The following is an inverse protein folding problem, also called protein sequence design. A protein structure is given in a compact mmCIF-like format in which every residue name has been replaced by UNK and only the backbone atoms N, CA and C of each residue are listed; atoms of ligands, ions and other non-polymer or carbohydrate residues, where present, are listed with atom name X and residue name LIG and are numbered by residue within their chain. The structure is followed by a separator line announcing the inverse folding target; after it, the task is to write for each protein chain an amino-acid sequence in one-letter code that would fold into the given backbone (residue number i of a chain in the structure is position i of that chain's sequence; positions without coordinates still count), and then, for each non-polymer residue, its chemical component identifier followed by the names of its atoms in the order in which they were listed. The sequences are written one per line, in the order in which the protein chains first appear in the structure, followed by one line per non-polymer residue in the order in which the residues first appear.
data_IF_683964277609
#
_entry.id   IF_683964277609
#
_cell.length_a   1.000
_cell.length_b   1.000
_cell.length_c   1.000
_cell.angle_alpha   90.00
_cell.angle_beta   90.00
_cell.angle_gamma   90.00
#
_symmetry.space_group_name_H-M   'P 1'
#
loop_
_entity.id
_entity.type
_entity.pdbx_description
1 polymer ?
#
# COMPACT_ATOMS: atom_id res chain seq x y z
N UNK A 1 -12.07 19.46 9.10
CA UNK A 1 -12.69 19.35 8.33
C UNK A 1 -12.25 17.32 8.53
N UNK A 2 -13.36 16.46 8.59
CA UNK A 2 -12.76 14.69 8.65
C UNK A 2 -13.04 14.62 7.53
N UNK A 3 -12.28 13.45 6.78
CA UNK A 3 -11.94 13.04 5.87
C UNK A 3 -12.66 12.16 5.36
N UNK A 4 -13.09 11.67 4.25
CA UNK A 4 -14.13 10.11 4.28
C UNK A 4 -13.68 9.10 4.03
N UNK A 5 -12.22 9.11 3.60
CA UNK A 5 -11.48 7.73 4.03
C UNK A 5 -10.18 7.97 5.19
N UNK A 6 -10.65 8.55 5.93
CA UNK A 6 -10.32 8.54 7.18
C UNK A 6 -10.48 7.69 8.33
N UNK A 7 -9.19 6.58 8.35
CA UNK A 7 -9.70 5.96 9.65
C UNK A 7 -9.27 5.98 10.69
N UNK A 8 -9.77 6.11 11.44
CA UNK A 8 -10.12 6.58 13.42
C UNK A 8 -9.56 5.21 13.96
N UNK A 9 -7.88 5.47 14.41
CA UNK A 9 -7.32 4.00 15.15
C UNK A 9 -7.55 4.06 16.59
N UNK A 10 -8.27 5.32 17.40
CA UNK A 10 -8.22 5.63 18.40
C UNK A 10 -9.35 4.83 19.09
N UNK A 11 -9.03 3.76 19.96
CA UNK A 11 -9.96 2.85 20.55
C UNK A 11 -10.50 3.57 21.49
N UNK A 12 -9.68 4.27 22.61
CA UNK A 12 -9.79 5.19 23.52
C UNK A 12 -10.31 6.32 23.91
N UNK A 13 -11.17 7.24 22.36
CA UNK A 13 -11.44 8.31 21.87
C UNK A 13 -12.45 8.35 23.32
N UNK A 14 -12.87 9.36 23.93
CA UNK A 14 -14.36 9.11 25.12
C UNK A 14 -15.48 9.62 24.14
N UNK A 15 -16.43 9.12 24.50
CA UNK A 15 -17.52 9.31 23.56
C UNK A 15 -17.89 8.79 22.36
N UNK A 16 -16.75 7.48 21.98
CA UNK A 16 -16.46 6.44 21.21
C UNK A 16 -17.36 4.95 21.54
N UNK A 17 -18.14 4.83 20.38
CA UNK A 17 -18.95 3.12 20.83
C UNK A 17 -17.78 2.22 20.81
N UNK A 18 -17.22 1.55 22.22
CA UNK A 18 -16.46 0.71 22.30
C UNK A 18 -16.35 -0.80 21.09
N UNK A 19 -17.58 -0.86 20.82
CA UNK A 19 -18.04 -1.61 20.23
C UNK A 19 -17.85 -1.48 18.19
N UNK A 20 -17.41 -0.72 17.98
CA UNK A 20 -16.81 -0.67 15.93
C UNK A 20 -15.55 -0.60 16.28
N UNK A 21 -14.86 -1.40 15.78
CA UNK A 21 -13.76 -1.31 15.41
C UNK A 21 -13.20 -0.69 14.18
N UNK A 22 -12.47 0.35 14.05
CA UNK A 22 -11.90 1.06 12.98
C UNK A 22 -12.76 1.37 11.86
N UNK A 23 -13.63 2.98 12.88
CA UNK A 23 -14.89 3.10 11.49
C UNK A 23 -14.16 4.26 10.61
N UNK A 24 -14.49 4.30 9.35
CA UNK A 24 -14.38 5.09 8.42
C UNK A 24 -15.26 6.66 8.34
N UNK A 25 -14.28 7.49 8.67
CA UNK A 25 -14.77 8.80 9.02
C UNK A 25 -16.23 9.42 7.97
N UNK A 26 -16.06 8.95 6.67
CA UNK A 26 -16.90 8.47 5.84
C UNK A 26 -18.10 7.85 5.84
N UNK A 27 -18.08 6.72 7.02
CA UNK A 27 -19.53 5.72 6.97
C UNK A 27 -20.78 6.28 6.94
N UNK A 28 -21.16 7.17 6.74
CA UNK A 28 -22.60 7.55 6.67
C UNK A 28 -22.88 7.80 5.32
N UNK A 29 -21.99 8.16 4.19
CA UNK A 29 -21.94 8.45 2.33
C UNK A 29 -21.80 6.84 2.58
N UNK A 30 -21.54 5.54 3.24
CA UNK A 30 -21.70 4.36 2.51
C UNK A 30 -22.90 3.83 2.25
N UNK A 31 -22.99 3.34 1.19
CA UNK A 31 -24.22 2.54 0.67
C UNK A 31 -24.77 1.11 1.63
N UNK A 32 -25.29 0.79 2.20
CA UNK A 32 -25.46 0.04 3.29
C UNK A 32 -25.80 -1.03 2.69
N UNK A 33 -26.78 -1.04 2.17
CA UNK A 33 -27.52 -2.09 0.97
C UNK A 33 -26.47 -2.72 0.08
N UNK A 34 -25.37 -2.49 -0.29
CA UNK A 34 -24.31 -3.00 -1.15
C UNK A 34 -23.40 -3.96 -0.64
N UNK A 35 -22.53 -3.42 0.86
CA UNK A 35 -22.33 -4.71 1.46
C UNK A 35 -22.50 -5.90 1.67
N UNK A 36 -23.43 -6.77 1.88
CA UNK A 36 -23.64 -7.55 1.75
C UNK A 36 -23.17 -8.64 0.57
N UNK A 37 -24.19 -7.74 -0.78
CA UNK A 37 -23.56 -7.86 -2.29
C UNK A 37 -22.18 -8.38 -2.08
N UNK A 38 -21.55 -7.23 -1.78
CA UNK A 38 -19.73 -7.03 -2.45
C UNK A 38 -19.15 -8.23 -1.26
N UNK A 39 -19.69 -8.52 -0.24
CA UNK A 39 -19.11 -9.84 0.56
C UNK A 39 -19.20 -10.86 -0.41
N UNK A 40 -21.05 -11.11 -0.66
CA UNK A 40 -20.92 -12.49 -1.54
C UNK A 40 -19.53 -12.80 -2.85
N UNK A 41 -19.80 -11.25 -3.35
CA UNK A 41 -18.66 -11.36 -4.39
C UNK A 41 -17.19 -11.43 -4.04
N UNK A 42 -16.88 -11.42 -2.75
CA UNK A 42 -15.31 -11.50 -2.40
C UNK A 42 -15.51 -12.64 -1.97
N UNK A 43 -16.07 -13.57 -1.25
CA UNK A 43 -16.50 -15.33 -0.85
C UNK A 43 -16.36 -15.86 -1.87
N UNK A 44 -16.75 -15.67 -3.05
CA UNK A 44 -16.99 -16.44 -4.27
C UNK A 44 -15.95 -16.05 -4.92
N UNK A 45 -15.06 -15.57 -4.84
CA UNK A 45 -13.78 -14.96 -5.76
C UNK A 45 -12.91 -15.63 -4.94
N UNK A 46 -12.60 -15.09 -3.62
CA UNK A 46 -11.74 -15.78 -2.17
C UNK A 46 -11.99 -17.52 -2.56
N UNK A 47 -13.21 -18.53 -2.88
CA UNK A 47 -12.47 -19.15 -3.27
C UNK A 47 -12.36 -20.31 -4.69
N UNK A 48 -11.86 -19.45 -5.08
CA UNK A 48 -11.23 -19.20 -6.48
C UNK A 48 -9.92 -18.99 -6.62
N UNK A 49 -9.24 -18.57 -5.62
CA UNK A 49 -7.93 -18.65 -5.07
C UNK A 49 -7.45 -19.29 -4.81
N UNK A 50 -6.07 -20.45 -5.55
CA UNK A 50 -5.95 -21.58 -4.82
C UNK A 50 -4.99 -21.37 -3.38
N UNK A 51 -5.33 -22.00 -2.26
CA UNK A 51 -5.28 -22.16 -1.14
C UNK A 51 -3.35 -22.34 -0.84
N UNK A 52 -3.24 -21.52 -0.40
CA UNK A 52 -1.89 -21.28 0.30
C UNK A 52 -1.66 -22.41 0.83
N UNK A 53 -1.79 -23.44 1.58
CA UNK A 53 -1.81 -23.66 2.98
C UNK A 53 -0.82 -25.01 3.13
N UNK A 54 -0.04 -25.47 1.99
CA UNK A 54 0.77 -25.90 2.22
C UNK A 54 2.47 -25.60 1.95
N UNK A 55 2.74 -24.59 1.05
CA UNK A 55 3.96 -24.10 1.07
C UNK A 55 4.32 -22.55 2.14
N UNK A 56 3.40 -22.47 2.89
CA UNK A 56 3.49 -20.92 3.90
C UNK A 56 4.30 -21.85 5.06
N UNK A 57 4.19 -23.11 5.87
CA UNK A 57 4.41 -23.89 6.74
C UNK A 57 6.06 -23.91 6.55
N UNK A 58 6.41 -24.64 5.84
CA UNK A 58 7.57 -25.36 5.07
C UNK A 58 8.45 -23.59 4.99
N UNK A 59 7.70 -22.63 4.20
CA UNK A 59 8.56 -21.44 3.73
C UNK A 59 8.81 -20.55 4.87
N UNK A 60 7.34 -20.68 6.02
CA UNK A 60 7.93 -19.74 7.19
C UNK A 60 9.10 -20.06 8.47
N UNK A 61 8.59 -21.49 8.28
CA UNK A 61 9.88 -22.18 9.03
C UNK A 61 11.23 -21.79 8.77
N UNK A 62 11.62 -22.17 7.08
CA UNK A 62 13.29 -21.79 6.38
C UNK A 62 12.88 -20.75 6.40
N UNK A 63 12.45 -19.39 6.53
CA UNK A 63 12.17 -17.83 6.64
C UNK A 63 12.61 -17.81 8.03
N UNK A 64 12.46 -18.11 8.81
CA UNK A 64 12.69 -17.70 10.48
C UNK A 64 13.93 -18.50 10.64
N UNK A 65 14.45 -19.77 10.22
CA UNK A 65 15.42 -19.91 10.26
C UNK A 65 16.94 -19.35 9.69
N UNK A 66 16.47 -19.02 8.19
CA UNK A 66 17.71 -18.12 7.77
C UNK A 66 17.62 -16.68 8.19
N UNK A 67 16.10 -16.22 8.55
CA UNK A 67 16.59 -14.80 9.76
C UNK A 67 17.38 -15.18 10.55
N UNK A 68 17.20 -16.14 11.49
CA UNK A 68 18.25 -16.21 12.71
C UNK A 68 19.34 -16.64 12.41
N UNK A 69 19.60 -17.68 11.27
CA UNK A 69 21.28 -17.57 10.70
C UNK A 69 21.81 -15.95 10.48
N UNK A 70 20.80 -15.79 9.94
CA UNK A 70 21.72 -14.15 9.41
C UNK A 70 21.78 -13.05 10.52
N UNK A 71 21.11 -12.99 11.70
CA UNK A 71 21.28 -12.55 12.89
C UNK A 71 22.67 -12.93 14.04
N UNK A 72 22.87 -14.31 13.43
CA UNK A 72 24.09 -14.84 14.00
C UNK A 72 25.15 -14.80 13.20
N UNK A 73 24.95 -14.66 11.22
CA UNK A 73 26.29 -13.88 10.60
C UNK A 73 26.33 -12.67 11.11
N UNK A 74 25.73 -11.74 11.28
CA UNK A 74 25.94 -10.08 11.56
C UNK A 74 27.11 -9.77 12.43
N UNK A 75 27.41 -11.26 13.20
CA UNK A 75 28.89 -11.07 14.35
C UNK A 75 29.71 -11.67 14.04
N UNK A 76 29.45 -12.74 12.53
CA UNK A 76 30.43 -13.33 11.91
C UNK A 76 31.97 -12.58 11.21
N UNK A 77 31.76 -11.15 11.23
CA UNK A 77 33.41 -10.25 10.93
C UNK A 77 33.45 -10.16 11.63
N UNK A 78 32.71 -9.81 12.95
CA UNK A 78 33.20 -9.10 14.20
C UNK A 78 34.32 -10.16 15.14
N UNK A 79 34.36 -11.25 14.64
CA UNK A 79 34.62 -12.30 15.26
C UNK A 79 35.91 -12.76 14.39
N UNK A 80 35.93 -12.63 13.21
CA UNK A 80 36.66 -13.10 12.26
C UNK A 80 37.94 -11.71 12.16
N UNK A 81 37.32 -10.44 13.00
CA UNK A 81 38.37 -9.32 13.46
C UNK A 81 38.86 -9.29 14.69
N UNK A 82 38.59 -10.19 15.85
CA UNK A 82 38.66 -10.67 16.81
C UNK A 82 40.08 -11.41 16.88
N UNK A 83 39.38 -12.79 15.77
CA UNK A 83 40.29 -13.66 15.64
C UNK A 83 41.74 -13.15 14.90
N UNK A 84 41.45 -11.80 13.88
CA UNK A 84 42.62 -11.66 13.21
C UNK A 84 43.43 -10.40 14.24
N UNK A 85 42.68 -10.00 15.04
CA UNK A 85 43.34 -9.15 15.99
C UNK A 85 44.41 -10.11 16.93
N UNK A 86 43.79 -10.81 17.41
CA UNK A 86 44.34 -12.13 18.41
C UNK A 86 46.05 -12.74 17.69
N UNK A 87 45.53 -12.48 16.31
CA UNK A 87 46.79 -13.16 14.92
C UNK A 87 47.82 -12.02 14.66
N UNK A 88 47.31 -10.85 14.98
CA UNK A 88 48.66 -9.71 14.86
C UNK A 88 49.68 -9.74 15.68
N UNK A 89 49.03 -10.31 16.86
CA UNK A 89 50.37 -9.84 17.97
C UNK A 89 51.02 -11.00 17.66
N UNK A 90 51.18 -11.77 17.24
CA UNK A 90 51.14 -13.46 17.15
C UNK A 90 51.75 -13.98 15.82
N UNK A 91 52.32 -13.34 15.02
CA UNK A 91 52.35 -13.77 13.49
C UNK A 91 53.73 -14.75 13.18
N UNK A 92 54.61 -14.44 13.90
CA UNK A 92 55.84 -14.64 13.70
C UNK A 92 56.90 -16.38 14.27
N UNK A 93 55.68 -16.90 15.15
CA UNK A 93 56.13 -17.78 15.92
C UNK A 93 55.33 -19.54 16.47
N UNK A 94 54.01 -19.29 15.17
CA UNK A 94 53.04 -20.29 14.99
C UNK A 94 53.22 -21.46 13.84
N UNK A 95 53.39 -22.58 14.01
CA UNK A 95 53.54 -23.98 13.04
C UNK A 95 51.90 -23.56 12.46
N UNK A 96 52.77 -24.23 10.96
CA UNK A 96 51.61 -23.92 9.81
C UNK A 96 50.14 -25.07 9.95
N UNK A 97 50.35 -26.19 10.93
CA UNK A 97 49.26 -26.97 11.33
C UNK A 97 48.26 -26.37 12.29
N UNK A 98 48.80 -25.28 13.07
CA UNK A 98 47.21 -24.29 13.53
C UNK A 98 46.36 -23.59 13.25
N UNK A 99 47.36 -23.46 11.64
CA UNK A 99 46.66 -22.24 11.01
C UNK A 99 45.39 -23.59 9.85
N UNK A 100 46.22 -24.95 9.93
CA UNK A 100 44.84 -24.97 8.72
C UNK A 100 43.48 -25.94 9.86
N UNK A 101 44.04 -26.15 11.24
CA UNK A 101 42.90 -26.44 11.68
C UNK A 101 41.80 -25.03 12.25
N UNK A 102 41.72 -23.71 12.22
CA UNK A 102 41.26 -23.14 12.32
C UNK A 102 40.23 -22.29 10.94
N UNK A 103 41.38 -22.78 9.57
CA UNK A 103 40.93 -22.50 8.08
C UNK A 103 39.56 -23.31 7.93
N UNK A 104 39.95 -24.91 8.17
CA UNK A 104 38.59 -26.05 8.10
C UNK A 104 37.19 -25.70 8.66
N UNK A 105 37.33 -25.20 9.82
CA UNK A 105 35.99 -24.79 10.42
C UNK A 105 35.27 -23.80 9.64
N UNK A 106 36.29 -22.62 9.11
CA UNK A 106 36.01 -21.22 8.64
C UNK A 106 35.33 -21.48 7.25
N UNK A 107 36.14 -22.41 6.18
CA UNK A 107 35.33 -22.63 5.29
C UNK A 107 34.10 -23.74 4.97
N UNK A 108 33.86 -24.74 6.38
CA UNK A 108 32.56 -25.02 6.24
C UNK A 108 31.64 -24.53 6.84
N UNK A 109 32.15 -23.42 7.79
CA UNK A 109 31.04 -22.70 8.00
C UNK A 109 30.39 -21.95 6.71
N UNK A 110 31.40 -20.97 5.39
CA UNK A 110 31.28 -20.77 4.27
C UNK A 110 30.33 -21.59 3.15
N UNK A 111 30.98 -22.42 3.22
CA UNK A 111 30.25 -23.42 2.42
C UNK A 111 28.39 -23.90 2.90
N UNK A 112 28.34 -23.74 4.56
CA UNK A 112 26.97 -24.06 5.10
C UNK A 112 26.65 -22.88 4.98
N UNK A 113 26.59 -21.35 4.55
CA UNK A 113 26.04 -20.33 4.57
C UNK A 113 25.46 -20.33 3.20
N UNK A 114 26.75 -20.89 1.82
CA UNK A 114 26.55 -20.56 0.72
C UNK A 114 25.21 -21.83 0.04
N UNK A 115 25.14 -22.79 0.81
CA UNK A 115 24.42 -23.95 0.64
C UNK A 115 22.59 -23.31 1.55
N UNK A 116 22.54 -22.92 2.27
CA UNK A 116 21.43 -21.62 2.82
C UNK A 116 21.04 -20.60 1.96
N UNK A 117 21.94 -20.36 1.59
CA UNK A 117 21.37 -18.84 0.45
C UNK A 117 21.19 -19.31 -0.54
N UNK A 118 21.41 -20.51 -1.33
CA UNK A 118 21.33 -21.44 -2.66
C UNK A 118 19.80 -21.54 -2.07
N UNK A 119 19.26 -22.51 -1.25
CA UNK A 119 18.06 -22.88 -0.61
C UNK A 119 17.29 -22.39 -0.59
N UNK A 120 17.40 -21.10 0.18
CA UNK A 120 16.29 -19.97 0.61
C UNK A 120 16.01 -19.30 -0.39
N UNK A 121 16.56 -19.20 -2.00
CA UNK A 121 16.48 -19.16 -3.53
C UNK A 121 15.48 -20.02 -3.93
N UNK A 122 15.62 -21.32 -3.82
CA UNK A 122 14.96 -22.45 -3.80
C UNK A 122 13.66 -22.21 -3.19
N UNK A 123 13.65 -22.40 -1.97
CA UNK A 123 12.74 -22.16 -0.95
C UNK A 123 11.78 -21.34 -0.94
N UNK A 124 12.08 -19.76 -1.84
CA UNK A 124 11.04 -19.14 -1.98
C UNK A 124 9.84 -19.46 -2.18
N UNK A 125 8.49 -19.48 -1.58
CA UNK A 125 7.38 -19.80 -1.59
C UNK A 125 7.05 -19.01 -3.18
N UNK A 126 6.88 -19.83 -4.87
CA UNK A 126 6.44 -19.48 -5.60
C UNK A 126 4.94 -18.04 -5.14
N UNK A 127 5.15 -17.08 -5.34
CA UNK A 127 4.10 -16.74 -5.25
C UNK A 127 3.17 -17.05 -6.14
N UNK A 128 1.60 -16.48 -5.36
CA UNK A 128 0.29 -16.97 -6.00
C UNK A 128 0.15 -16.78 -7.81
N UNK A 129 0.92 -16.02 -8.32
CA UNK A 129 1.07 -15.96 -9.94
C UNK A 129 1.90 -16.82 -10.40
N UNK A 130 2.10 -18.35 -9.95
CA UNK A 130 3.08 -19.38 -10.41
C UNK A 130 2.54 -20.47 -9.87
N UNK A 131 0.91 -20.84 -9.94
CA UNK A 131 0.68 -22.13 -10.01
C UNK A 131 0.29 -22.15 -11.27
N UNK A 132 0.47 -23.34 -12.09
CA UNK A 132 0.37 -24.05 -13.00
C UNK A 132 -1.44 -24.02 -13.14
N UNK A 133 -1.93 -23.24 -14.36
CA UNK A 133 -3.05 -23.42 -14.84
C UNK A 133 -4.17 -22.09 -13.58
N UNK A 134 -3.34 -21.52 -12.68
CA UNK A 134 -4.08 -20.06 -12.15
C UNK A 134 -3.32 -18.69 -13.11
N UNK A 135 -4.62 -18.09 -14.06
CA UNK A 135 -4.63 -17.13 -14.52
C UNK A 135 -5.06 -16.18 -13.79
N UNK A 136 -4.15 -15.07 -12.69
CA UNK A 136 -4.40 -14.39 -12.00
C UNK A 136 -5.07 -13.14 -12.30
N UNK A 137 -5.06 -12.77 -13.87
CA UNK A 137 -4.97 -11.57 -14.27
C UNK A 137 -6.70 -12.19 -14.89
N UNK A 138 -6.97 -13.02 -15.63
CA UNK A 138 -8.27 -13.22 -16.17
C UNK A 138 -8.99 -13.08 -14.59
N UNK A 139 -8.93 -14.12 -13.23
CA UNK A 139 -9.74 -14.10 -12.26
C UNK A 139 -10.10 -12.55 -11.87
N UNK A 140 -9.38 -11.56 -12.46
CA UNK A 140 -9.44 -10.26 -11.90
C UNK A 140 -10.42 -9.57 -13.14
N UNK A 141 -10.21 -9.83 -13.81
CA UNK A 141 -10.67 -9.34 -15.28
C UNK A 141 -12.23 -9.55 -15.17
N UNK A 142 -12.78 -11.29 -14.44
CA UNK A 142 -13.53 -11.85 -13.96
C UNK A 142 -14.17 -10.91 -13.32
N UNK A 143 -13.60 -11.09 -12.10
CA UNK A 143 -14.11 -9.85 -10.86
C UNK A 143 -14.28 -9.00 -10.93
N UNK A 144 -13.84 -7.72 -11.87
CA UNK A 144 -13.99 -6.19 -12.54
C UNK A 144 -15.47 -6.17 -12.85
N UNK A 145 -15.70 -7.50 -14.60
CA UNK A 145 -17.19 -7.51 -15.08
C UNK A 145 -17.87 -7.72 -14.12
N UNK A 146 -17.81 -8.88 -12.84
CA UNK A 146 -19.61 -8.88 -12.21
C UNK A 146 -19.31 -7.81 -10.61
N UNK A 147 -18.25 -7.31 -10.54
CA UNK A 147 -18.52 -6.11 -9.73
C UNK A 147 -19.26 -4.83 -10.92
N UNK A 148 -18.79 -4.45 -11.77
CA UNK A 148 -19.56 -3.53 -12.56
C UNK A 148 -20.94 -3.79 -13.01
N UNK A 149 -21.29 -5.11 -13.68
CA UNK A 149 -22.58 -5.41 -13.29
C UNK A 149 -23.48 -5.49 -12.21
N UNK A 150 -23.04 -5.66 -10.36
CA UNK A 150 -23.74 -6.42 -9.44
C UNK A 150 -23.95 -4.52 -9.22
N UNK A 151 -23.24 -3.59 -9.29
CA UNK A 151 -22.83 -2.29 -9.03
C UNK A 151 -23.86 -1.24 -9.81
N UNK A 152 -24.14 -2.12 -10.97
CA UNK A 152 -24.33 -0.89 -12.70
C UNK A 152 -23.82 0.21 -12.19
N UNK A 153 -22.56 -0.62 -12.55
CA UNK A 153 -21.42 0.79 -12.99
C UNK A 153 -21.30 0.55 -14.21
N UNK A 154 -21.54 2.64 -14.84
CA UNK A 154 -21.36 2.45 -16.28
C UNK A 154 -20.19 2.74 -16.82
N UNK A 155 -20.30 1.96 -17.83
CA UNK A 155 -18.63 2.31 -19.01
C UNK A 155 -18.06 3.24 -18.79
N UNK A 156 -18.91 4.70 -19.09
CA UNK A 156 -18.54 5.90 -18.77
C UNK A 156 -17.62 6.16 -17.51
N UNK A 157 -17.57 5.54 -16.38
CA UNK A 157 -17.19 5.22 -15.09
C UNK A 157 -15.77 5.68 -14.86
N UNK A 158 -14.78 6.92 -14.77
CA UNK A 158 -13.27 7.31 -14.83
C UNK A 158 -12.73 5.97 -13.83
N UNK A 159 -11.52 5.88 -13.60
CA UNK A 159 -10.65 4.99 -12.30
C UNK A 159 -9.79 6.18 -11.87
N UNK A 160 -10.31 6.41 -10.63
CA UNK A 160 -9.42 7.70 -10.04
C UNK A 160 -8.50 7.26 -8.53
N UNK A 161 -7.61 8.04 -8.01
CA UNK A 161 -6.91 7.32 -7.14
C UNK A 161 -7.01 8.52 -6.31
N UNK A 162 -7.69 8.05 -4.80
CA UNK A 162 -8.02 8.44 -3.65
C UNK A 162 -7.18 8.35 -2.87
N UNK A 163 -6.49 9.35 -2.03
CA UNK A 163 -5.35 9.33 -0.72
C UNK A 163 -6.01 8.55 0.47
N UNK A 164 -6.08 7.02 0.87
CA UNK A 164 -6.68 7.62 2.09
C UNK A 164 -5.63 7.01 3.67
N UNK A 165 -5.96 7.77 4.69
CA UNK A 165 -4.92 7.64 5.50
C UNK A 165 -5.64 7.17 7.02
N UNK A 166 -4.94 6.52 7.71
CA UNK A 166 -5.06 6.11 9.22
C UNK A 166 -4.35 7.52 10.21
N UNK A 167 -5.56 7.98 11.00
CA UNK A 167 -5.28 9.11 11.92
C UNK A 167 -4.96 8.63 13.61
N UNK A 168 -4.56 9.43 14.32
CA UNK A 168 -4.92 8.84 15.92
C UNK A 168 -5.04 10.51 16.53
N UNK A 169 -5.74 10.59 17.94
CA UNK A 169 -5.78 11.52 18.37
C UNK A 169 -4.91 11.91 19.57
N UNK A 170 -4.22 13.11 19.71
CA UNK A 170 -3.21 13.69 20.34
C UNK A 170 -3.52 14.82 20.69
N UNK A 171 -3.38 15.36 22.14
CA UNK A 171 -3.92 16.77 22.92
C UNK A 171 -5.07 17.17 22.28
N UNK A 172 -6.09 16.02 21.93
CA UNK A 172 -7.26 16.55 21.21
C UNK A 172 -7.24 17.01 19.91
N UNK A 173 -6.21 16.80 19.29
CA UNK A 173 -6.34 17.24 17.08
C UNK A 173 -5.61 15.78 17.03
N UNK A 174 -6.84 15.63 15.94
CA UNK A 174 -6.49 14.34 14.85
C UNK A 174 -4.93 14.66 14.28
N UNK A 175 -4.41 13.54 14.58
CA UNK A 175 -2.69 13.48 14.10
C UNK A 175 -2.54 12.51 13.04
N UNK A 176 -2.61 12.45 11.60
CA UNK A 176 -2.20 11.45 10.82
C UNK A 176 -0.92 10.51 10.92
N UNK A 177 -1.31 9.29 11.23
CA UNK A 177 -0.64 8.07 11.82
C UNK A 177 0.35 7.93 10.63
N UNK A 178 1.63 8.13 10.61
CA UNK A 178 2.75 6.84 10.65
C UNK A 178 2.70 5.58 9.76
N UNK A 179 2.61 5.32 8.91
CA UNK A 179 2.44 3.08 8.91
C UNK A 179 4.13 3.16 9.44
N UNK A 180 4.47 1.73 9.31
CA UNK A 180 5.40 1.16 9.59
C UNK A 180 6.47 1.76 8.70
N UNK A 181 6.67 2.15 7.62
CA UNK A 181 7.40 2.38 6.79
C UNK A 181 7.88 4.03 6.85
N UNK A 182 7.12 5.22 7.57
CA UNK A 182 7.02 6.41 7.93
C UNK A 182 5.86 7.34 7.07
N UNK A 183 5.40 6.53 6.63
CA UNK A 183 4.01 7.20 5.46
C UNK A 183 3.17 7.07 5.95
N UNK A 184 2.32 8.48 4.91
CA UNK A 184 1.10 9.11 5.78
C UNK A 184 -0.18 8.47 4.94
N UNK A 185 0.26 7.91 3.60
CA UNK A 185 -1.24 7.64 2.70
C UNK A 185 -1.06 6.57 1.96
N UNK A 186 -2.25 5.68 1.74
CA UNK A 186 -2.20 4.26 0.80
C UNK A 186 -3.27 5.00 -0.16
N UNK A 187 -2.88 4.85 -1.51
CA UNK A 187 -3.48 4.84 -2.88
C UNK A 187 -4.32 3.70 -3.15
N UNK A 188 -5.34 4.48 -3.50
CA UNK A 188 -6.81 3.42 -3.51
C UNK A 188 -7.19 3.74 -5.11
N UNK A 189 -7.55 2.73 -6.25
CA UNK A 189 -8.19 3.14 -7.45
C UNK A 189 -9.73 3.12 -6.93
N UNK A 190 -10.40 3.81 -7.22
CA UNK A 190 -11.93 3.72 -7.10
C UNK A 190 -12.27 4.25 -8.86
N UNK A 191 -13.41 3.45 -8.58
CA UNK A 191 -14.56 3.53 -10.17
C UNK A 191 -15.38 4.97 -9.30
N UNK A 192 -15.28 6.06 -10.03
CA UNK A 192 -15.60 7.17 -10.54
C UNK A 192 -16.97 7.50 -11.16
N UNK A 193 -18.03 7.41 -10.90
CA UNK A 193 -19.20 7.90 -12.25
C UNK A 193 -20.71 8.68 -11.57
N UNK A 194 -21.04 9.61 -12.04
CA UNK A 194 -22.37 10.25 -11.69
C UNK A 194 -23.52 9.48 -11.95
N UNK A 195 -24.44 9.80 -11.07
CA UNK A 195 -26.18 8.50 -11.24
C UNK A 195 -27.00 9.33 -10.09
N UNK A 196 -28.31 9.86 -10.73
CA UNK A 196 -29.19 10.52 -10.44
C UNK A 196 -28.51 11.79 -9.00
N UNK A 197 -28.30 12.41 -9.81
CA UNK A 197 -27.19 14.09 -9.38
C UNK A 197 -26.31 13.84 -7.90
N UNK A 198 -25.46 12.73 -7.07
CA UNK A 198 -25.11 12.01 -7.21
C UNK A 198 -23.50 11.41 -7.67
N UNK A 199 -22.53 11.56 -6.94
CA UNK A 199 -21.27 10.74 -7.43
C UNK A 199 -21.19 9.96 -6.35
N UNK A 200 -20.72 8.48 -6.82
CA UNK A 200 -20.80 7.24 -6.86
C UNK A 200 -19.06 6.90 -6.77
N UNK A 201 -18.39 6.60 -5.92
CA UNK A 201 -17.48 6.16 -5.62
C UNK A 201 -17.19 4.63 -4.97
N UNK A 202 -16.33 3.55 -5.75
CA UNK A 202 -16.54 2.27 -5.20
C UNK A 202 -15.07 1.68 -5.80
N UNK A 203 -14.16 1.18 -4.78
CA UNK A 203 -13.21 0.17 -4.79
C UNK A 203 -13.43 -1.21 -4.97
N UNK A 204 -14.51 -1.39 -5.05
CA UNK A 204 -14.66 -2.76 -4.80
C UNK A 204 -15.38 -3.33 -3.66
N UNK A 205 -14.77 -3.02 -2.31
CA UNK A 205 -15.25 -3.00 -0.90
C UNK A 205 -16.43 -2.20 -0.42
N UNK A 206 -16.37 -0.94 -1.24
CA UNK A 206 -17.44 -0.04 -0.26
C UNK A 206 -17.96 0.65 -1.38
N UNK A 207 -19.18 0.86 -1.30
CA UNK A 207 -19.91 2.26 -2.07
C UNK A 207 -20.34 3.14 -1.60
N UNK A 208 -19.94 4.19 -1.83
CA UNK A 208 -20.13 5.43 -1.59
C UNK A 208 -20.89 6.18 -2.12
N UNK A 209 -21.74 7.20 -1.77
CA UNK A 209 -22.61 8.13 -2.32
C UNK A 209 -22.46 9.30 -1.99
N UNK A 210 -22.05 10.25 -2.72
CA UNK A 210 -22.15 11.45 -2.21
C UNK A 210 -22.37 12.40 -3.61
N UNK A 211 -23.49 13.39 -2.60
CA UNK A 211 -24.82 14.26 -3.64
C UNK A 211 -23.77 15.72 -4.66
N UNK A 212 -24.16 15.69 -5.12
CA UNK A 212 -23.09 16.96 -6.00
C UNK A 212 -23.06 17.78 -5.58
N UNK A 213 -24.48 17.89 -5.38
CA UNK A 213 -24.71 19.60 -4.26
C UNK A 213 -24.05 19.46 -2.93
N UNK A 214 -23.76 18.75 -2.38
CA UNK A 214 -22.80 19.01 -1.21
C UNK A 214 -21.39 18.70 -1.75
N UNK A 215 -20.72 18.92 -2.84
CA UNK A 215 -19.35 18.90 -3.19
C UNK A 215 -19.13 20.36 -3.73
N UNK A 216 -18.36 21.07 -3.05
CA UNK A 216 -18.50 22.53 -2.54
C UNK A 216 -17.11 23.15 -3.08
N UNK A 217 -16.20 22.47 -2.87
CA UNK A 217 -14.91 22.59 -4.09
C UNK A 217 -14.06 21.70 -3.94
N UNK A 218 -12.34 21.49 -5.03
CA UNK A 218 -11.58 21.13 -5.06
C UNK A 218 -10.57 21.95 -5.28
N UNK A 219 -9.96 21.90 -4.47
CA UNK A 219 -8.77 22.68 -3.94
C UNK A 219 -7.16 22.50 -3.87
N UNK A 220 -5.91 22.83 -4.38
CA UNK A 220 -4.79 22.31 -4.65
C UNK A 220 -4.44 22.42 -3.36
N UNK A 221 -3.94 21.28 -2.76
CA UNK A 221 -2.98 21.37 -1.68
C UNK A 221 -1.60 21.13 -1.32
N UNK A 222 -0.89 22.54 -1.65
CA UNK A 222 0.84 22.60 -1.72
C UNK A 222 1.28 22.11 -0.30
N UNK A 223 1.06 22.02 0.35
CA UNK A 223 1.71 21.67 1.89
C UNK A 223 1.61 19.79 1.86
N UNK A 224 1.07 19.56 0.94
CA UNK A 224 0.85 17.94 1.32
C UNK A 224 1.64 17.06 -0.09
N UNK A 225 2.58 17.59 -0.42
CA UNK A 225 3.63 17.56 -1.53
C UNK A 225 4.42 15.93 -1.49
N UNK A 226 4.45 15.76 -0.46
CA UNK A 226 5.10 14.29 0.93
C UNK A 226 4.12 13.26 0.81
N UNK A 227 3.02 12.78 0.10
CA UNK A 227 2.45 12.09 -0.33
C UNK A 227 3.25 10.97 -0.91
N UNK A 228 3.41 10.13 0.02
CA UNK A 228 4.20 8.78 -0.65
C UNK A 228 3.24 7.37 -0.90
N UNK A 229 3.54 6.71 -1.75
CA UNK A 229 1.95 5.74 -1.80
C UNK A 229 2.76 4.52 -2.41
N UNK A 230 2.55 2.85 -1.90
CA UNK A 230 3.25 1.69 -2.41
C UNK A 230 3.20 1.61 -3.77
N UNK A 231 1.85 1.66 -4.30
CA UNK A 231 1.35 1.04 -5.59
C UNK A 231 0.88 2.45 -7.06
N UNK A 232 1.44 2.21 -7.97
CA UNK A 232 0.81 2.88 -8.92
C UNK A 232 -0.24 2.44 -9.65
N UNK A 233 -1.44 2.45 -9.71
CA UNK A 233 -2.82 1.68 -9.80
C UNK A 233 -2.88 1.65 -11.70
N UNK A 234 -2.12 3.14 -12.15
CA UNK A 234 -2.74 2.90 -13.84
C UNK A 234 -1.82 1.63 -14.53
N UNK A 235 -2.83 1.57 -15.97
CA UNK A 235 -2.13 1.21 -17.13
C UNK A 235 -0.90 1.74 -17.09
N UNK A 236 -0.71 2.58 -17.93
CA UNK A 236 0.29 3.87 -18.21
C UNK A 236 1.79 3.76 -17.50
N UNK A 237 2.90 3.47 -17.60
CA UNK A 237 3.98 3.86 -16.83
C UNK A 237 3.68 5.49 -15.94
N UNK A 238 3.90 5.70 -14.77
CA UNK A 238 4.49 6.83 -14.38
C UNK A 238 5.16 7.78 -15.02
N UNK A 239 6.20 7.04 -16.18
CA UNK A 239 7.21 7.98 -16.55
C UNK A 239 6.16 8.32 -18.05
N UNK A 240 5.34 7.64 -18.16
CA UNK A 240 4.65 8.33 -19.36
C UNK A 240 5.06 9.93 -19.47
N UNK A 241 4.58 10.39 -20.57
CA UNK A 241 4.31 11.87 -21.25
C UNK A 241 3.30 12.82 -20.53
N UNK A 242 1.92 11.42 -20.39
CA UNK A 242 1.04 12.06 -20.01
C UNK A 242 0.90 12.56 -18.53
N UNK A 243 1.79 11.98 -17.49
CA UNK A 243 2.36 11.88 -16.11
C UNK A 243 3.12 13.01 -16.19
N UNK A 244 4.05 13.17 -16.91
CA UNK A 244 5.24 14.45 -16.80
C UNK A 244 4.74 15.68 -15.84
N UNK A 245 3.94 15.92 -16.18
CA UNK A 245 3.53 17.49 -15.18
C UNK A 245 2.99 17.31 -13.78
N UNK A 246 3.09 15.85 -13.37
CA UNK A 246 2.33 15.63 -12.03
C UNK A 246 4.08 15.18 -11.29
N UNK A 247 4.99 15.22 -11.86
CA UNK A 247 6.47 15.10 -11.55
C UNK A 247 6.50 13.79 -10.55
N UNK A 248 5.95 12.74 -10.81
CA UNK A 248 5.25 11.30 -10.03
C UNK A 248 7.13 10.83 -9.87
N UNK A 249 7.81 10.29 -8.77
CA UNK A 249 8.79 10.10 -8.97
C UNK A 249 8.85 8.33 -7.84
N UNK A 250 9.80 7.78 -8.27
CA UNK A 250 9.74 6.14 -7.57
C UNK A 250 11.44 6.57 -6.78
N UNK A 251 11.20 6.06 -5.44
CA UNK A 251 11.93 6.61 -4.15
C UNK A 251 12.40 5.39 -4.13
N UNK A 252 13.51 5.48 -3.18
CA UNK A 252 14.84 4.51 -3.44
C UNK A 252 14.01 2.90 -2.41
N UNK A 253 12.81 3.37 -1.73
CA UNK A 253 12.31 2.00 -1.45
C UNK A 253 11.34 1.05 -2.65
N UNK A 254 11.54 1.39 -3.83
CA UNK A 254 10.32 1.53 -4.98
C UNK A 254 8.73 2.10 -5.03
N UNK A 255 8.76 2.92 -3.86
CA UNK A 255 7.11 3.80 -4.05
C UNK A 255 7.34 4.74 -4.75
N UNK A 256 6.12 5.20 -5.15
CA UNK A 256 5.87 6.30 -5.62
C UNK A 256 5.48 7.74 -4.79
N UNK A 257 5.86 8.55 -5.59
CA UNK A 257 5.57 10.06 -4.97
C UNK A 257 5.59 11.40 -5.66
N UNK A 258 4.16 11.47 -5.93
CA UNK A 258 3.72 12.52 -6.82
C UNK A 258 4.06 14.01 -6.20
N UNK A 259 5.52 14.63 -6.48
CA UNK A 259 5.99 15.31 -6.32
C UNK A 259 4.85 16.68 -6.02
N UNK A 260 4.17 16.48 -7.26
CA UNK A 260 3.13 18.09 -6.85
C UNK A 260 1.95 17.26 -7.30
N UNK A 261 0.75 17.88 -6.41
CA UNK A 261 -0.59 18.31 -6.70
C UNK A 261 -1.14 16.88 -5.69
N UNK A 262 -1.48 16.92 -4.35
CA UNK A 262 -2.74 16.63 -3.98
C UNK A 262 -4.27 17.47 -3.81
N UNK A 263 -5.24 17.23 -4.60
CA UNK A 263 -6.16 18.06 -4.04
C UNK A 263 -7.11 17.39 -2.93
N UNK A 264 -7.66 18.45 -2.40
CA UNK A 264 -9.01 18.50 -1.47
C UNK A 264 -10.25 18.27 -2.29
N UNK A 265 -11.25 17.40 -2.08
CA UNK A 265 -12.54 18.17 -2.53
C UNK A 265 -13.53 17.86 -1.13
N UNK A 266 -14.20 19.19 -1.00
CA UNK A 266 -14.78 19.29 0.09
C UNK A 266 -16.51 19.65 0.15
N UNK A 267 -16.89 18.60 0.82
CA UNK A 267 -17.93 18.03 0.95
C UNK A 267 -18.50 18.36 2.17
N UNK A 268 -19.53 19.44 2.13
CA UNK A 268 -20.56 20.41 2.70
C UNK A 268 -21.36 19.30 2.99
N UNK A 269 -21.76 19.02 4.47
CA UNK A 269 -22.18 17.91 5.93
C UNK A 269 -22.56 18.98 6.52
N UNK A 270 -23.70 18.75 7.38
CA UNK A 270 -24.04 19.33 8.61
C UNK A 270 -24.16 18.69 9.88
N UNK A 271 -23.74 18.61 10.83
CA UNK A 271 -23.00 20.11 11.20
C UNK A 271 -21.28 19.79 10.92
N UNK A 272 -21.37 18.83 10.52
CA UNK A 272 -19.52 18.57 10.30
C UNK A 272 -19.23 18.79 8.84
N UNK A 273 -18.41 19.63 8.43
CA UNK A 273 -17.72 19.32 6.95
C UNK A 273 -16.59 17.98 6.83
N UNK A 274 -17.04 17.46 5.89
CA UNK A 274 -16.39 16.09 5.10
C UNK A 274 -14.99 16.38 4.18
N UNK A 275 -14.54 16.02 3.70
CA UNK A 275 -13.87 16.06 1.95
C UNK A 275 -12.99 14.88 2.09
N UNK A 276 -12.29 14.69 0.90
CA UNK A 276 -11.43 13.94 0.83
C UNK A 276 -10.56 14.41 -0.13
N UNK A 277 -8.86 13.37 -0.20
CA UNK A 277 -7.98 13.43 -1.02
C UNK A 277 -8.12 12.39 -2.25
N UNK A 278 -7.23 13.58 -3.99
CA UNK A 278 -7.69 13.06 -5.19
C UNK A 278 -6.52 13.06 -5.34
N UNK A 279 -5.36 12.12 -6.29
CA UNK A 279 -4.05 12.69 -7.23
C UNK A 279 -4.44 13.17 -7.93
N UNK A 280 -3.29 14.46 -8.27
CA UNK A 280 -3.40 15.27 -8.98
C UNK A 280 -3.87 15.07 -10.38
N UNK A 281 -3.37 13.81 -10.87
CA UNK A 281 -3.16 13.05 -12.38
C UNK A 281 -4.37 12.40 -12.74
N UNK A 282 -5.43 12.46 -11.05
CA UNK A 282 -6.91 12.43 -11.72
C UNK A 282 -8.05 13.42 -11.21
N UNK A 283 -7.40 14.72 -11.20
CA UNK A 283 -7.98 15.74 -10.86
C UNK A 283 -9.09 15.98 -11.60
N UNK A 284 -8.15 15.76 -13.10
CA UNK A 284 -9.21 16.16 -14.45
C UNK A 284 -10.38 15.20 -14.74
N UNK A 285 -9.58 13.87 -14.45
CA UNK A 285 -10.95 12.89 -14.61
C UNK A 285 -12.30 12.73 -13.58
N UNK A 286 -12.07 13.84 -12.23
CA UNK A 286 -12.84 13.05 -11.17
C UNK A 286 -13.43 14.42 -11.82
N UNK A 287 -13.13 15.91 -12.53
CA UNK A 287 -13.81 17.03 -12.94
C UNK A 287 -14.86 17.11 -14.16
N UNK A 288 -13.84 15.42 -14.69
CA UNK A 288 -15.50 15.46 -16.13
C UNK A 288 -16.61 15.23 -15.40
N UNK A 289 -16.29 14.16 -14.36
CA UNK A 289 -17.48 13.11 -13.75
C UNK A 289 -18.25 13.94 -13.44
N UNK A 290 -17.73 14.96 -12.46
CA UNK A 290 -19.19 15.83 -11.93
C UNK A 290 -19.32 16.95 -13.17
N UNK A 291 -19.04 16.88 -14.24
CA UNK A 291 -19.88 18.24 -14.77
C UNK A 291 -19.21 19.36 -14.28
N UNK A 292 -17.94 19.72 -14.34
CA UNK A 292 -17.53 21.08 -13.75
C UNK A 292 -15.58 21.47 -14.18
N UNK A 293 -15.07 22.62 -14.41
CA UNK A 293 -14.14 22.34 -14.99
C UNK A 293 -12.96 22.20 -14.00
N UNK A 294 -11.96 22.14 -14.62
CA UNK A 294 -11.02 21.52 -13.98
C UNK A 294 -10.10 22.29 -13.37
N UNK A 295 -9.98 22.46 -11.76
CA UNK A 295 -9.06 23.78 -11.79
C UNK A 295 -7.66 23.55 -12.32
N UNK A 296 -7.09 25.08 -12.14
CA UNK A 296 -5.76 24.93 -13.04
C UNK A 296 -4.81 24.31 -12.23
N UNK A 297 -4.02 23.42 -12.96
CA UNK A 297 -3.10 22.74 -12.38
C UNK A 297 -1.79 23.99 -12.08
N UNK A 298 -1.34 23.56 -10.62
CA UNK A 298 -0.16 24.58 -10.27
C UNK A 298 0.81 24.55 -10.99
N UNK A 299 0.82 26.24 -11.94
CA UNK A 299 2.31 25.79 -12.61
C UNK A 299 3.29 25.69 -11.47
N UNK A 300 4.66 24.97 -11.98
CA UNK A 300 5.65 24.84 -10.87
C UNK A 300 6.43 25.72 -11.09
N UNK A 301 6.89 26.12 -10.06
CA UNK A 301 8.42 26.97 -9.80
C UNK A 301 9.21 26.72 -9.84
N UNK A 302 10.14 27.21 -10.77
CA UNK A 302 10.97 26.71 -10.82
C UNK A 302 12.18 26.22 -9.80
#
# INVERSE_FOLDING_TARGET
MRNIFGIDLDHNRPGKDKTLYDVMDGQKFRVTGAAGKLAKLHERYAERIPEKHAADHISEAAYQIGRSCMKILRFYPLILLILALIWFQDLNSRPLHTILILLIPAFVLLAVLLLCLVLGKICVPKTVGRTPGFDSKQLMQDYEKELKKLLAIPDSAERIDIFCFTYQWKSGKAVQRKNRTGRVFTNMEYFAYMKEGKLFLTDGHDLFEIPKAAITSIEHLEEKGNASFPSWNKEQPYTDAAYARYRVKKGVDNYYMPLAAVYQVEVKNRPEPFGFFVAGYDVEALCRVLGRPAPKLPIPKN
#
